data_IF_009105304469
#
_entry.id   IF_009105304469
#
_cell.length_a   1.000
_cell.length_b   1.000
_cell.length_c   1.000
_cell.angle_alpha   90.00
_cell.angle_beta   90.00
_cell.angle_gamma   90.00
#
_symmetry.space_group_name_H-M   'P 1'
#
loop_
_entity.id
_entity.type
_entity.pdbx_description
1 polymer ?
#
# COMPACT_ATOMS: atom_id res chain seq x y z
N UNK A 1 26.58 16.47 22.51
CA UNK A 1 26.31 17.10 23.84
C UNK A 1 25.48 15.76 24.86
N UNK A 2 26.46 15.45 26.10
CA UNK A 2 25.58 14.45 27.13
C UNK A 2 24.95 15.65 28.42
N UNK A 3 23.93 15.10 28.33
CA UNK A 3 23.04 15.39 29.78
C UNK A 3 22.17 14.36 30.57
N UNK A 4 22.94 13.86 31.63
CA UNK A 4 22.91 12.77 32.68
C UNK A 4 21.78 12.94 33.76
N UNK A 5 21.38 11.78 34.01
CA UNK A 5 20.93 11.67 35.83
C UNK A 5 19.48 12.37 35.81
N UNK A 6 18.99 11.83 36.96
CA UNK A 6 17.93 10.79 37.63
C UNK A 6 16.85 10.90 38.36
N UNK A 7 16.41 9.91 38.61
CA UNK A 7 15.76 9.68 40.21
C UNK A 7 14.72 8.33 40.65
N UNK A 8 15.13 7.92 41.48
CA UNK A 8 14.63 6.73 41.76
C UNK A 8 13.66 6.81 42.79
N UNK A 9 12.36 5.87 42.54
CA UNK A 9 11.53 6.31 44.02
C UNK A 9 11.01 4.92 44.28
N UNK A 10 11.49 4.16 44.99
CA UNK A 10 11.16 2.85 46.22
C UNK A 10 10.28 3.42 46.86
N UNK A 11 9.52 2.61 47.72
CA UNK A 11 8.87 2.44 49.16
C UNK A 11 8.03 1.39 49.23
N UNK A 12 8.48 -0.10 49.77
CA UNK A 12 8.39 -0.25 51.18
C UNK A 12 7.00 -0.15 51.52
N UNK A 13 6.60 -1.87 51.88
CA UNK A 13 5.71 -1.97 52.92
C UNK A 13 5.45 -1.82 54.32
N UNK A 14 4.16 -1.85 54.46
CA UNK A 14 3.29 -1.89 55.91
C UNK A 14 2.90 -3.12 56.19
N UNK A 15 3.26 -3.97 56.90
CA UNK A 15 2.38 -5.42 57.65
C UNK A 15 1.25 -4.68 58.31
N UNK A 16 0.15 -5.16 58.52
CA UNK A 16 -0.63 -5.42 59.94
C UNK A 16 -0.98 -6.63 60.12
N UNK A 17 -1.12 -7.34 61.23
CA UNK A 17 -1.29 -8.42 61.90
C UNK A 17 -2.58 -7.90 62.43
N UNK A 18 -3.74 -8.91 62.43
CA UNK A 18 -5.04 -8.58 62.59
C UNK A 18 -5.55 -10.14 62.84
N UNK A 19 -5.78 -10.37 64.13
CA UNK A 19 -6.38 -11.47 64.57
C UNK A 19 -7.67 -11.74 64.41
N UNK A 20 -8.79 -12.50 63.55
CA UNK A 20 -10.06 -12.14 63.41
C UNK A 20 -11.16 -13.29 63.67
N UNK A 21 -11.92 -12.94 64.12
CA UNK A 21 -12.90 -14.05 65.39
C UNK A 21 -13.26 -14.98 64.69
N UNK A 22 -13.51 -16.01 64.72
CA UNK A 22 -14.08 -17.28 63.89
C UNK A 22 -15.80 -17.09 63.85
N UNK A 23 -16.20 -16.77 62.89
CA UNK A 23 -17.71 -16.73 62.25
C UNK A 23 -17.96 -17.78 62.05
N UNK A 24 -19.38 -17.68 62.46
CA UNK A 24 -20.32 -18.87 61.94
C UNK A 24 -20.26 -19.91 60.58
N UNK A 25 -20.37 -20.37 61.02
CA UNK A 25 -21.06 -21.87 59.81
C UNK A 25 -21.65 -21.17 58.37
N UNK A 26 -21.42 -20.88 57.52
CA UNK A 26 -22.06 -20.46 56.27
C UNK A 26 -23.70 -21.67 56.08
N UNK A 27 -24.57 -20.91 55.85
CA UNK A 27 -25.57 -21.82 54.98
C UNK A 27 -25.78 -22.27 53.64
N UNK A 28 -26.08 -23.17 52.87
CA UNK A 28 -26.15 -24.18 51.97
C UNK A 28 -26.04 -23.17 50.76
N UNK A 29 -24.66 -23.55 50.08
CA UNK A 29 -24.83 -23.26 48.92
C UNK A 29 -25.62 -22.78 47.50
N UNK A 30 -26.31 -21.39 47.57
CA UNK A 30 -26.83 -21.43 46.04
C UNK A 30 -26.28 -22.20 44.53
N UNK A 31 -26.80 -23.02 43.82
CA UNK A 31 -26.60 -23.29 42.94
C UNK A 31 -25.38 -22.15 41.95
N UNK A 32 -24.20 -22.64 41.30
CA UNK A 32 -23.34 -21.57 40.89
C UNK A 32 -23.73 -21.71 39.30
N UNK A 33 -24.15 -20.17 38.70
CA UNK A 33 -24.24 -20.49 37.51
C UNK A 33 -23.06 -21.08 36.46
N UNK A 34 -23.63 -21.95 35.79
CA UNK A 34 -22.29 -22.48 34.83
C UNK A 34 -21.21 -20.59 34.47
N UNK A 35 -20.50 -20.91 34.36
CA UNK A 35 -19.97 -19.97 33.14
C UNK A 35 -19.44 -20.19 32.07
N UNK A 36 -20.29 -18.80 31.13
CA UNK A 36 -21.09 -19.11 30.00
C UNK A 36 -19.26 -18.67 29.21
N UNK A 37 -19.12 -19.63 28.52
CA UNK A 37 -17.74 -19.80 27.68
C UNK A 37 -18.29 -18.53 26.52
N UNK A 38 -17.73 -17.61 26.74
CA UNK A 38 -17.60 -16.49 25.33
C UNK A 38 -16.85 -17.17 24.29
N UNK A 39 -17.34 -17.18 23.39
CA UNK A 39 -16.57 -17.55 22.13
C UNK A 39 -16.09 -16.80 21.13
N UNK A 40 -14.94 -16.11 21.38
CA UNK A 40 -14.21 -15.35 20.80
C UNK A 40 -14.03 -15.83 19.23
N UNK A 41 -15.13 -15.66 18.54
CA UNK A 41 -15.16 -15.70 16.92
C UNK A 41 -13.79 -14.61 16.36
N UNK A 42 -12.97 -15.14 15.93
CA UNK A 42 -12.36 -14.25 15.47
C UNK A 42 -12.29 -13.67 14.38
N UNK A 43 -12.51 -12.79 13.88
CA UNK A 43 -13.30 -11.66 13.08
C UNK A 43 -13.12 -12.04 11.32
N UNK A 44 -13.67 -13.46 11.16
CA UNK A 44 -12.77 -13.42 9.41
C UNK A 44 -13.70 -12.59 8.26
N UNK A 45 -12.16 -12.12 7.57
CA UNK A 45 -12.72 -11.30 6.14
C UNK A 45 -13.63 -12.19 5.71
N UNK A 46 -14.74 -10.89 5.13
CA UNK A 46 -15.48 -10.99 4.01
C UNK A 46 -14.40 -11.62 3.06
N UNK A 47 -15.24 -12.35 2.10
CA UNK A 47 -15.02 -13.51 0.94
C UNK A 47 -14.60 -12.04 -0.17
N UNK A 48 -16.04 -11.40 -0.14
CA UNK A 48 -15.79 -10.42 -1.25
C UNK A 48 -14.43 -9.22 -1.19
N UNK A 49 -14.56 -8.68 -0.10
CA UNK A 49 -13.59 -8.18 0.76
C UNK A 49 -11.97 -8.46 0.37
N UNK A 50 -12.17 -9.78 0.12
CA UNK A 50 -10.23 -10.64 0.42
C UNK A 50 -10.16 -10.61 -0.92
N UNK A 51 -11.15 -11.14 -2.04
CA UNK A 51 -10.95 -10.92 -3.16
C UNK A 51 -10.85 -9.62 -3.65
N UNK A 52 -11.76 -8.74 -3.52
CA UNK A 52 -11.04 -7.28 -3.93
C UNK A 52 -10.04 -6.62 -3.39
N UNK A 53 -9.59 -6.88 -2.15
CA UNK A 53 -8.32 -6.22 -2.17
C UNK A 53 -6.90 -7.24 -2.52
N UNK A 54 -7.31 -8.34 -2.44
CA UNK A 54 -6.20 -9.21 -3.40
C UNK A 54 -5.70 -8.94 -5.11
N UNK A 55 -7.01 -8.03 -5.87
CA UNK A 55 -7.33 -7.36 -6.91
C UNK A 55 -6.43 -6.34 -6.90
N UNK A 56 -6.92 -5.77 -6.09
CA UNK A 56 -6.38 -4.02 -5.83
C UNK A 56 -4.92 -4.35 -5.38
N UNK A 57 -4.68 -5.11 -4.43
CA UNK A 57 -3.08 -4.98 -4.39
C UNK A 57 -2.12 -6.09 -5.57
N UNK A 58 -2.36 -6.19 -6.08
CA UNK A 58 -1.99 -7.47 -7.76
C UNK A 58 -1.75 -6.65 -8.20
N UNK A 59 -2.50 -5.39 -8.86
CA UNK A 59 -2.41 -4.31 -9.69
C UNK A 59 -1.43 -3.38 -9.36
N UNK A 60 -1.55 -2.92 -8.21
CA UNK A 60 0.29 -2.32 -7.84
C UNK A 60 1.19 -2.92 -7.47
N UNK A 61 1.16 -4.03 -7.29
CA UNK A 61 2.68 -4.80 -6.74
C UNK A 61 2.90 -5.10 -8.45
N UNK A 62 1.96 -5.65 -9.01
CA UNK A 62 2.38 -5.95 -10.43
C UNK A 62 3.25 -4.69 -10.98
N UNK A 63 2.80 -3.72 -11.26
CA UNK A 63 3.37 -2.72 -11.36
C UNK A 63 4.92 -2.05 -10.87
N UNK A 64 4.71 -2.10 -9.20
CA UNK A 64 6.04 -2.09 -8.82
C UNK A 64 7.04 -3.30 -9.06
N UNK A 65 6.66 -4.30 -9.14
CA UNK A 65 7.75 -5.59 -9.85
C UNK A 65 8.06 -5.22 -11.21
N UNK A 66 7.22 -5.03 -12.42
CA UNK A 66 7.55 -4.87 -13.50
C UNK A 66 8.32 -3.66 -13.80
N UNK A 67 8.25 -2.44 -12.87
CA UNK A 67 9.31 -1.49 -12.80
C UNK A 67 10.56 -2.06 -12.10
N UNK A 68 10.37 -2.55 -11.55
CA UNK A 68 12.08 -3.43 -10.81
C UNK A 68 12.74 -3.69 -12.01
N UNK A 69 12.23 -4.99 -12.60
CA UNK A 69 12.42 -5.30 -14.05
C UNK A 69 13.04 -4.99 -14.76
N UNK A 70 12.05 -3.86 -14.96
CA UNK A 70 12.54 -2.51 -16.48
C UNK A 70 13.88 -1.67 -16.14
N UNK A 71 14.07 -1.28 -14.88
CA UNK A 71 15.09 -0.25 -14.65
C UNK A 71 16.70 -1.08 -14.66
N UNK A 72 16.53 -2.57 -15.37
CA UNK A 72 17.85 -3.15 -15.93
C UNK A 72 18.33 -1.96 -16.56
N UNK A 73 19.62 -1.50 -16.08
CA UNK A 73 19.90 -0.26 -17.28
C UNK A 73 21.13 -1.32 -18.72
N UNK A 74 20.39 -1.17 -19.48
CA UNK A 74 21.25 -1.18 -20.80
C UNK A 74 22.65 -0.47 -20.70
N UNK A 75 23.62 -0.46 -22.08
CA UNK A 75 24.29 0.37 -21.94
C UNK A 75 23.99 1.82 -22.36
N UNK A 76 24.75 2.56 -21.49
CA UNK A 76 25.04 4.04 -21.69
C UNK A 76 24.45 4.47 -23.20
N UNK A 77 24.12 5.39 -23.60
CA UNK A 77 23.95 6.01 -24.91
C UNK A 77 25.45 6.58 -25.02
N UNK A 78 25.80 6.30 -26.52
CA UNK A 78 26.96 7.02 -26.73
C UNK A 78 26.40 8.46 -27.58
N UNK A 79 25.35 8.63 -28.32
CA UNK A 79 25.01 9.32 -29.38
C UNK A 79 23.39 10.02 -29.06
N UNK A 80 23.14 11.02 -29.36
CA UNK A 80 21.66 11.81 -29.14
C UNK A 80 21.16 10.91 -29.60
N UNK A 81 20.84 9.74 -31.05
CA UNK A 81 19.85 9.13 -31.39
C UNK A 81 19.41 8.39 -30.46
N UNK A 82 20.98 7.54 -30.19
CA UNK A 82 20.59 6.38 -29.11
C UNK A 82 19.93 6.53 -27.78
N UNK A 83 20.33 8.08 -27.19
CA UNK A 83 19.83 8.65 -25.95
C UNK A 83 17.90 8.82 -26.86
N UNK A 84 17.79 9.44 -27.45
CA UNK A 84 16.73 9.31 -27.72
C UNK A 84 15.62 8.52 -27.92
N UNK A 85 16.25 7.21 -28.45
CA UNK A 85 15.40 6.13 -28.69
C UNK A 85 15.44 5.21 -27.25
N UNK A 86 16.82 5.22 -26.20
CA UNK A 86 16.79 4.63 -25.30
C UNK A 86 15.20 5.57 -23.99
N UNK A 87 15.25 6.70 -24.09
CA UNK A 87 14.03 7.71 -23.58
C UNK A 87 12.73 7.49 -24.26
N UNK A 88 12.53 7.02 -25.13
CA UNK A 88 11.21 6.47 -26.28
C UNK A 88 10.84 5.34 -25.33
N UNK A 89 11.78 4.62 -25.62
CA UNK A 89 11.59 2.98 -24.93
C UNK A 89 11.09 3.40 -23.74
N UNK A 90 11.96 4.11 -22.08
CA UNK A 90 11.36 4.11 -21.36
C UNK A 90 9.94 4.91 -20.80
N UNK A 91 9.60 5.87 -21.39
CA UNK A 91 8.50 6.47 -22.35
C UNK A 91 6.88 5.65 -22.59
N UNK A 92 7.73 4.82 -23.29
CA UNK A 92 6.76 3.71 -23.88
C UNK A 92 6.56 2.18 -22.84
N UNK A 93 7.64 2.12 -21.99
CA UNK A 93 7.64 1.57 -20.68
C UNK A 93 6.42 1.55 -19.69
N UNK A 94 6.90 3.00 -19.19
CA UNK A 94 5.73 3.78 -18.42
C UNK A 94 4.69 3.96 -18.71
N UNK A 95 4.35 3.99 -20.37
CA UNK A 95 2.93 4.48 -20.77
C UNK A 95 2.19 2.80 -20.88
N UNK A 96 3.37 1.51 -20.87
CA UNK A 96 2.40 0.71 -21.02
C UNK A 96 1.90 -0.49 -19.37
N UNK A 97 3.21 -0.28 -18.65
CA UNK A 97 2.38 -0.32 -16.86
C UNK A 97 2.21 0.22 -16.18
N UNK A 98 1.76 1.95 -16.78
CA UNK A 98 0.73 2.29 -15.94
C UNK A 98 -0.83 2.08 -16.57
N UNK A 99 -1.01 1.70 -18.07
CA UNK A 99 -1.98 1.40 -19.06
C UNK A 99 -2.51 0.06 -18.38
N UNK A 100 -1.74 -1.17 -18.15
CA UNK A 100 -2.10 -2.28 -17.52
C UNK A 100 -2.65 -2.35 -15.63
N UNK A 101 -1.99 -1.20 -15.27
CA UNK A 101 -2.46 -1.02 -14.20
C UNK A 101 -4.28 -0.60 -14.00
N UNK A 102 -3.96 0.48 -14.77
CA UNK A 102 -5.84 1.70 -15.08
C UNK A 102 -6.53 -0.11 -15.19
N UNK A 103 -6.25 -0.72 -16.44
CA UNK A 103 -6.97 -1.85 -16.83
C UNK A 103 -7.45 -2.69 -16.04
N UNK A 104 -6.41 -3.75 -15.02
CA UNK A 104 -6.54 -3.85 -13.92
C UNK A 104 -7.35 -3.37 -12.91
N UNK A 105 -7.12 -2.19 -12.40
CA UNK A 105 -8.19 -1.44 -11.35
C UNK A 105 -9.25 -1.01 -11.99
N UNK A 106 -9.96 -1.00 -13.43
CA UNK A 106 -11.05 -0.84 -13.66
C UNK A 106 -11.67 -2.32 -13.37
N UNK A 107 -11.34 -3.67 -14.21
CA UNK A 107 -11.66 -4.61 -14.36
C UNK A 107 -11.85 -5.39 -12.64
N UNK A 108 -11.27 -4.51 -11.23
CA UNK A 108 -12.12 -5.09 -9.98
C UNK A 108 -13.54 -5.06 -10.35
N UNK A 109 -14.14 -6.04 -9.27
CA UNK A 109 -16.00 -5.88 -9.16
C UNK A 109 -16.15 -4.50 -8.18
N UNK A 110 -17.36 -4.25 -7.89
CA UNK A 110 -17.88 -3.54 -7.37
C UNK A 110 -17.00 -3.36 -6.05
N UNK A 111 -16.53 -2.36 -5.47
CA UNK A 111 -15.94 -1.71 -4.22
C UNK A 111 -16.73 -2.45 -2.73
N UNK A 112 -16.23 -3.19 -1.86
CA UNK A 112 -17.38 -3.53 -0.64
C UNK A 112 -17.98 -2.54 0.41
N UNK A 113 -16.97 -1.62 0.07
CA UNK A 113 -16.84 -0.37 1.14
C UNK A 113 -17.16 0.83 0.37
N UNK A 114 -17.52 1.89 0.61
CA UNK A 114 -17.25 3.15 0.22
C UNK A 114 -15.83 3.76 -0.37
N UNK A 115 -14.60 3.19 0.58
CA UNK A 115 -13.77 3.85 1.20
C UNK A 115 -12.42 3.18 -0.15
N UNK A 116 -13.06 2.51 -0.44
CA UNK A 116 -12.23 0.90 -1.14
C UNK A 116 -12.52 1.29 -2.65
N UNK A 117 -13.80 2.17 -3.19
CA UNK A 117 -13.99 2.96 -3.77
C UNK A 117 -13.62 4.26 -4.10
N UNK A 118 -12.94 4.90 -3.10
CA UNK A 118 -12.78 6.31 -3.35
C UNK A 118 -11.05 6.37 -3.24
N UNK A 119 -10.52 4.89 -2.84
CA UNK A 119 -9.32 4.68 -2.72
C UNK A 119 -8.92 4.28 -4.37
N UNK A 120 -9.66 3.33 -5.23
CA UNK A 120 -9.68 2.70 -6.21
C UNK A 120 -9.60 4.24 -7.15
N UNK A 121 -10.53 5.13 -7.17
CA UNK A 121 -10.35 5.99 -8.05
C UNK A 121 -9.59 6.85 -7.64
N UNK A 122 -9.47 7.32 -6.85
CA UNK A 122 -7.79 7.99 -6.62
C UNK A 122 -6.58 7.22 -7.18
N UNK A 123 -6.31 6.13 -7.46
CA UNK A 123 -5.27 5.36 -7.73
C UNK A 123 -5.23 5.00 -9.27
N UNK A 124 -6.50 4.92 -9.96
CA UNK A 124 -6.94 5.13 -11.14
C UNK A 124 -6.85 6.57 -11.91
N UNK A 125 -6.97 7.74 -11.50
CA UNK A 125 -6.99 9.01 -11.53
C UNK A 125 -5.25 9.26 -11.59
N UNK A 126 -4.39 8.83 -11.35
CA UNK A 126 -3.35 8.96 -10.77
C UNK A 126 -2.60 7.92 -12.14
N UNK A 127 -2.51 6.95 -12.48
CA UNK A 127 -2.18 5.98 -13.70
C UNK A 127 -2.60 6.36 -14.59
N UNK A 128 -3.89 6.52 -14.63
CA UNK A 128 -4.28 7.40 -16.25
C UNK A 128 -3.52 8.42 -16.59
N UNK A 129 -2.69 9.72 -15.40
CA UNK A 129 -2.82 10.51 -15.61
C UNK A 129 -0.81 10.69 -16.17
N UNK A 130 -0.46 9.32 -15.50
CA UNK A 130 0.98 9.08 -15.71
C UNK A 130 1.50 8.68 -17.41
N UNK A 131 0.51 7.84 -17.37
CA UNK A 131 0.06 6.80 -18.73
C UNK A 131 -0.14 8.17 -19.37
N UNK A 132 -1.01 8.85 -19.50
CA UNK A 132 -1.35 9.65 -20.75
C UNK A 132 -0.56 10.42 -20.61
N UNK A 133 0.69 11.43 -19.63
CA UNK A 133 1.86 11.81 -19.74
C UNK A 133 2.87 11.31 -20.85
N UNK A 134 3.15 9.94 -20.34
CA UNK A 134 4.01 9.17 -20.79
C UNK A 134 3.86 8.97 -22.12
N UNK A 135 2.56 8.54 -22.71
CA UNK A 135 2.25 8.50 -24.12
C UNK A 135 2.60 9.44 -25.12
N UNK A 136 1.95 11.02 -24.73
CA UNK A 136 2.11 12.09 -24.98
C UNK A 136 3.73 12.39 -25.09
N UNK A 137 4.49 12.41 -24.48
CA UNK A 137 5.84 12.76 -24.77
C UNK A 137 6.42 11.50 -25.45
N UNK A 138 6.37 10.68 -25.57
CA UNK A 138 6.44 9.75 -25.96
C UNK A 138 6.43 9.87 -27.72
N UNK A 139 5.21 10.35 -27.89
CA UNK A 139 4.51 10.56 -29.32
C UNK A 139 5.25 12.32 -30.22
N UNK A 140 5.62 12.74 -29.31
CA UNK A 140 6.42 14.14 -29.72
C UNK A 140 8.13 13.85 -29.69
N UNK A 141 8.23 12.90 -28.86
CA UNK A 141 9.66 12.67 -29.06
C UNK A 141 10.21 11.62 -30.38
N UNK A 142 9.20 10.85 -30.56
CA UNK A 142 9.20 10.01 -31.80
C UNK A 142 9.06 10.77 -33.05
N UNK A 143 8.61 11.77 -33.27
CA UNK A 143 7.95 12.88 -34.43
C UNK A 143 9.26 13.74 -34.54
N UNK A 144 9.64 13.79 -33.65
CA UNK A 144 10.89 14.97 -33.85
C UNK A 144 12.19 14.57 -34.28
N UNK A 145 12.87 15.05 -35.50
CA UNK A 145 13.86 14.50 -36.19
C UNK A 145 14.77 13.79 -34.99
N UNK A 146 15.35 12.36 -35.93
CA UNK A 146 16.89 12.00 -35.39
C UNK A 146 17.92 12.74 -34.36
N UNK A 147 17.94 12.60 -33.67
CA UNK A 147 19.36 12.86 -32.94
C UNK A 147 18.91 14.53 -32.44
N UNK A 148 17.59 14.82 -32.31
CA UNK A 148 17.34 16.53 -31.90
C UNK A 148 17.43 16.53 -30.40
N UNK A 149 18.37 17.50 -30.21
CA UNK A 149 18.90 17.29 -28.95
C UNK A 149 17.99 18.42 -28.03
N UNK A 150 17.19 19.14 -28.61
CA UNK A 150 15.92 20.00 -27.91
C UNK A 150 14.73 19.24 -27.39
N UNK A 151 14.90 17.95 -28.08
CA UNK A 151 13.63 17.44 -27.55
C UNK A 151 14.00 16.31 -26.56
N UNK A 152 15.37 16.37 -25.94
CA UNK A 152 15.46 15.22 -24.72
C UNK A 152 15.58 15.80 -23.29
N UNK A 153 15.29 16.98 -23.13
CA UNK A 153 14.80 17.91 -22.16
C UNK A 153 13.46 17.50 -22.27
N UNK A 154 12.40 18.17 -22.70
CA UNK A 154 11.02 17.81 -22.17
C UNK A 154 10.76 16.10 -21.75
N UNK A 155 11.35 15.17 -22.72
CA UNK A 155 10.49 13.89 -22.77
C UNK A 155 11.64 13.34 -21.40
N UNK A 156 12.57 13.88 -20.73
CA UNK A 156 13.46 13.62 -19.66
C UNK A 156 12.05 14.03 -18.06
N UNK A 157 11.65 15.35 -18.70
CA UNK A 157 11.00 15.60 -17.42
C UNK A 157 9.81 15.24 -17.39
N UNK A 158 9.31 14.69 -18.40
CA UNK A 158 7.94 13.83 -18.94
C UNK A 158 8.09 12.67 -17.90
N UNK A 159 9.40 11.61 -18.14
CA UNK A 159 9.68 10.44 -17.66
C UNK A 159 9.27 10.85 -15.94
N UNK A 160 10.10 12.03 -15.47
CA UNK A 160 10.01 11.80 -13.96
C UNK A 160 8.73 12.30 -13.56
N UNK A 161 8.24 13.33 -14.42
CA UNK A 161 6.58 13.57 -13.89
C UNK A 161 5.66 12.91 -13.87
N UNK A 162 5.95 12.22 -14.57
CA UNK A 162 5.10 10.66 -14.90
C UNK A 162 5.46 9.71 -13.34
N UNK A 163 6.51 9.23 -13.13
CA UNK A 163 6.96 9.15 -11.78
C UNK A 163 6.35 10.08 -10.67
N UNK A 164 6.66 11.21 -10.90
CA UNK A 164 5.81 11.58 -9.57
C UNK A 164 4.45 11.19 -9.30
N UNK A 165 3.64 11.62 -10.83
CA UNK A 165 2.64 11.52 -10.69
C UNK A 165 1.82 9.88 -9.70
N UNK A 166 2.33 9.39 -9.51
CA UNK A 166 2.64 8.26 -8.81
C UNK A 166 2.57 8.04 -7.26
N UNK A 167 3.45 9.06 -6.75
CA UNK A 167 3.27 9.20 -5.51
C UNK A 167 2.30 9.01 -4.55
N UNK A 168 2.69 8.05 -3.82
CA UNK A 168 1.75 7.72 -2.65
C UNK A 168 0.71 6.63 -3.20
N UNK A 169 0.94 5.97 -4.25
CA UNK A 169 0.55 4.62 -5.11
C UNK A 169 1.01 3.23 -4.85
N UNK A 170 2.14 3.52 -4.21
CA UNK A 170 3.11 2.63 -4.37
C UNK A 170 2.57 1.87 -3.03
N UNK A 171 2.21 2.14 -1.79
CA UNK A 171 1.20 1.29 -0.76
C UNK A 171 -0.17 1.20 -0.66
N UNK A 172 -0.53 -0.19 -1.33
CA UNK A 172 -1.80 -0.33 -1.52
C UNK A 172 -2.81 -0.55 0.04
N UNK A 173 -2.08 -1.19 0.97
CA UNK A 173 -2.86 -1.70 1.81
C UNK A 173 -2.47 -0.08 2.69
N UNK A 174 -1.44 0.56 3.21
CA UNK A 174 -1.55 1.79 3.77
C UNK A 174 -2.64 3.06 3.18
N UNK A 175 -3.22 2.87 1.69
CA UNK A 175 -4.48 3.34 1.13
C UNK A 175 -5.69 3.14 1.83
N UNK A 176 -5.84 1.82 2.82
CA UNK A 176 -7.04 1.79 3.41
C UNK A 176 -7.36 1.40 5.04
N UNK A 177 -6.05 2.17 5.41
CA UNK A 177 -5.92 1.98 7.12
C UNK A 177 -7.15 2.20 7.98
N UNK A 178 -7.90 3.45 7.32
CA UNK A 178 -9.16 3.68 7.63
C UNK A 178 -10.06 2.93 7.73
N UNK A 179 -10.29 1.42 7.09
CA UNK A 179 -11.16 0.55 7.08
C UNK A 179 -10.70 -0.51 7.16
N UNK A 180 -11.00 -0.79 8.94
CA UNK A 180 -10.89 -2.31 9.80
C UNK A 180 -11.12 -3.80 8.95
N UNK A 181 -11.83 -3.35 8.01
CA UNK A 181 -12.66 -4.45 7.56
C UNK A 181 -11.79 -5.04 5.78
N UNK A 182 -11.16 -4.11 5.54
CA UNK A 182 -10.81 -3.81 4.10
C UNK A 182 -8.82 -4.20 4.83
N UNK A 183 -8.50 -3.71 6.07
CA UNK A 183 -7.07 -4.01 6.61
C UNK A 183 -7.26 -5.73 7.28
N UNK A 184 -7.97 -6.16 7.54
CA UNK A 184 -8.42 -8.02 7.55
C UNK A 184 -8.30 -8.82 6.11
N UNK A 185 -8.89 -7.92 5.48
CA UNK A 185 -9.23 -8.61 4.34
C UNK A 185 -7.99 -8.86 3.51
N UNK A 186 -6.99 -7.78 3.48
CA UNK A 186 -5.49 -7.22 3.26
C UNK A 186 -4.57 -8.37 4.20
N UNK A 187 -4.99 -8.66 5.36
CA UNK A 187 -3.90 -9.76 5.97
C UNK A 187 -4.02 -10.97 5.43
N UNK A 188 -5.12 -11.19 4.69
CA UNK A 188 -5.74 -12.73 4.46
C UNK A 188 -5.21 -12.60 2.44
N UNK A 189 -5.26 -12.02 2.26
CA UNK A 189 -5.41 -11.51 0.33
C UNK A 189 -3.67 -12.22 -0.32
N UNK A 190 -3.91 -12.60 -0.92
CA UNK A 190 -1.83 -13.18 -1.49
C UNK A 190 -1.75 -12.07 -2.17
N UNK A 191 -2.49 -10.85 -2.97
CA UNK A 191 -2.24 -9.89 -3.85
C UNK A 191 -1.37 -8.65 -2.98
N UNK A 192 -1.25 -9.05 -1.83
CA UNK A 192 -1.12 -7.91 -0.61
C UNK A 192 -0.13 -8.57 -0.19
N UNK A 193 0.73 -9.17 -0.69
CA UNK A 193 1.94 -10.04 -0.13
C UNK A 193 3.27 -9.27 -1.20
N UNK A 194 3.43 -8.15 -1.40
CA UNK A 194 4.64 -7.78 -1.92
C UNK A 194 5.48 -6.06 -1.24
#
# INVERSE_FOLDING_TARGET
MKITAALLGACLLLTACGTKPAAPAPPPAAPQPSPVQTITVEPTADPAAVSWMDGFCSAVNGYRERTNRETETGPSPKTIAEAQKALSASLGGIAARTGETVDKLTALPPAPVPLAETVRQGFLAKFTKARDRATEAKTKLDRAKRGDEASQGPAGDAVEQAQRDLDGTYDPVGAVTAAPELMTAAATAPGCKG
#
